data_IF_095273006299
#
_entry.id   IF_095273006299
#
_cell.length_a   1.000
_cell.length_b   1.000
_cell.length_c   1.000
_cell.angle_alpha   90.00
_cell.angle_beta   90.00
_cell.angle_gamma   90.00
#
_symmetry.space_group_name_H-M   'P 1'
#
loop_
_entity.id
_entity.type
_entity.pdbx_description
1 polymer ?
#
# COMPACT_ATOMS: atom_id res chain seq x y z
N UNK A 1 37.60 -9.44 -29.82
CA UNK A 1 37.22 -10.68 -29.72
C UNK A 1 36.01 -11.08 -28.81
N UNK A 2 35.10 -10.18 -28.43
CA UNK A 2 33.82 -10.38 -27.92
C UNK A 2 32.81 -10.31 -28.91
N UNK A 3 32.69 -9.60 -30.17
CA UNK A 3 32.46 -9.63 -31.25
C UNK A 3 31.62 -11.05 -31.64
N UNK A 4 32.23 -11.76 -31.97
CA UNK A 4 32.33 -13.10 -32.77
C UNK A 4 31.32 -14.02 -31.84
N UNK A 5 31.45 -13.88 -30.67
CA UNK A 5 30.59 -14.61 -29.84
C UNK A 5 29.45 -14.00 -29.81
N UNK A 6 28.54 -13.01 -30.04
CA UNK A 6 27.33 -12.57 -29.70
C UNK A 6 26.55 -12.74 -31.16
N UNK A 7 27.27 -13.02 -32.18
CA UNK A 7 26.61 -13.34 -33.53
C UNK A 7 26.06 -14.95 -33.64
N UNK A 8 26.95 -16.04 -32.71
CA UNK A 8 26.54 -17.37 -32.98
C UNK A 8 25.58 -17.32 -31.45
N UNK A 9 25.27 -16.87 -30.75
CA UNK A 9 24.17 -16.82 -29.45
C UNK A 9 23.34 -16.67 -30.16
N UNK A 10 22.65 -16.02 -31.43
CA UNK A 10 21.52 -15.73 -31.63
C UNK A 10 20.98 -16.68 -32.76
N UNK A 11 21.32 -17.74 -32.47
CA UNK A 11 20.96 -18.86 -33.54
C UNK A 11 20.67 -20.51 -32.51
N UNK A 12 20.81 -19.91 -31.76
CA UNK A 12 20.25 -21.22 -30.17
C UNK A 12 18.88 -21.21 -30.02
N UNK A 13 18.66 -22.45 -30.56
CA UNK A 13 16.65 -22.45 -29.70
C UNK A 13 16.74 -22.10 -28.40
N UNK A 14 15.42 -21.21 -27.86
CA UNK A 14 15.43 -20.97 -26.56
C UNK A 14 15.29 -21.83 -25.32
N UNK A 15 15.13 -22.92 -25.65
CA UNK A 15 15.17 -24.23 -24.76
C UNK A 15 16.92 -24.52 -24.24
N UNK A 16 17.33 -25.05 -25.66
CA UNK A 16 18.82 -24.96 -25.19
C UNK A 16 19.96 -24.06 -24.71
N UNK A 17 19.22 -22.48 -25.46
CA UNK A 17 20.00 -21.30 -24.63
C UNK A 17 19.66 -21.34 -23.08
N UNK A 18 18.57 -21.72 -22.37
CA UNK A 18 18.51 -21.57 -20.98
C UNK A 18 19.43 -22.45 -20.12
N UNK A 19 19.55 -23.98 -20.96
CA UNK A 19 20.33 -25.19 -20.43
C UNK A 19 21.55 -24.67 -20.24
N UNK A 20 22.18 -24.01 -21.30
CA UNK A 20 23.43 -23.63 -21.36
C UNK A 20 23.99 -22.61 -20.40
N UNK A 21 22.85 -21.35 -20.28
CA UNK A 21 23.03 -20.55 -19.37
C UNK A 21 22.74 -20.81 -18.19
N UNK A 22 22.32 -22.08 -17.37
CA UNK A 22 22.28 -22.54 -16.40
C UNK A 22 23.59 -23.48 -15.63
N UNK A 23 24.39 -24.17 -17.05
CA UNK A 23 25.25 -24.78 -16.73
C UNK A 23 26.46 -23.33 -17.06
N UNK A 24 26.37 -22.61 -17.79
CA UNK A 24 27.46 -21.47 -17.20
C UNK A 24 27.84 -20.35 -15.92
N UNK A 25 26.23 -20.36 -15.62
CA UNK A 25 26.03 -20.30 -14.08
C UNK A 25 26.56 -20.35 -13.36
N UNK A 26 26.47 -21.88 -12.89
CA UNK A 26 27.50 -22.89 -12.25
C UNK A 26 28.95 -23.31 -12.28
N UNK A 27 29.44 -22.36 -13.27
CA UNK A 27 31.01 -22.28 -13.61
C UNK A 27 31.59 -21.28 -12.09
N UNK A 28 31.86 -21.84 -11.50
CA UNK A 28 32.81 -20.88 -10.22
C UNK A 28 33.07 -19.45 -10.23
N UNK A 29 34.00 -18.93 -11.37
CA UNK A 29 33.74 -17.58 -12.22
C UNK A 29 32.65 -16.84 -12.39
N UNK A 30 31.66 -17.46 -12.76
CA UNK A 30 30.85 -17.05 -13.38
C UNK A 30 29.85 -16.71 -11.65
N UNK A 31 29.93 -17.62 -11.40
CA UNK A 31 28.90 -17.89 -9.78
C UNK A 31 29.40 -16.50 -9.03
N UNK A 32 30.93 -16.30 -8.72
CA UNK A 32 31.34 -15.59 -7.71
C UNK A 32 30.93 -14.13 -8.64
N UNK A 33 31.00 -14.24 -10.09
CA UNK A 33 30.80 -12.88 -10.35
C UNK A 33 29.05 -12.28 -10.19
N UNK A 34 28.19 -13.44 -10.10
CA UNK A 34 26.80 -13.32 -9.67
C UNK A 34 26.42 -12.81 -8.89
N UNK A 35 27.70 -13.91 -7.70
CA UNK A 35 27.37 -13.42 -6.04
C UNK A 35 27.40 -12.11 -5.99
N UNK A 36 28.80 -11.24 -6.45
CA UNK A 36 29.05 -10.11 -6.45
C UNK A 36 28.17 -9.71 -6.82
N UNK A 37 27.35 -9.56 -7.95
CA UNK A 37 26.23 -8.62 -8.45
C UNK A 37 25.26 -8.28 -7.42
N UNK A 38 24.77 -9.38 -7.02
CA UNK A 38 24.18 -10.20 -5.70
C UNK A 38 23.96 -9.14 -5.05
N UNK A 39 25.20 -9.06 -3.64
CA UNK A 39 26.02 -8.65 -3.15
C UNK A 39 25.71 -7.30 -2.82
N UNK A 40 26.28 -6.30 -4.11
CA UNK A 40 26.31 -5.17 -4.70
C UNK A 40 24.85 -4.60 -4.35
N UNK A 41 23.62 -5.86 -5.26
CA UNK A 41 22.68 -4.99 -5.52
C UNK A 41 21.59 -5.39 -3.93
N UNK A 42 22.33 -6.08 -3.09
CA UNK A 42 21.30 -6.38 -1.61
C UNK A 42 22.54 -5.01 -0.48
N UNK A 43 22.99 -4.99 -0.74
CA UNK A 43 24.09 -3.64 -0.17
C UNK A 43 23.31 -2.47 -0.35
N UNK A 44 23.03 -2.04 -1.85
CA UNK A 44 22.16 -1.24 -2.54
C UNK A 44 20.96 -0.66 -1.76
N UNK A 45 20.23 -2.03 -1.64
CA UNK A 45 19.03 -2.23 -0.79
C UNK A 45 18.79 -2.10 0.34
N UNK A 46 19.88 -2.40 1.04
CA UNK A 46 20.37 -2.41 2.98
C UNK A 46 20.30 -1.08 2.82
N UNK A 47 21.08 -0.44 1.96
CA UNK A 47 21.43 1.57 2.55
C UNK A 47 20.36 2.26 1.91
N UNK A 48 19.39 1.71 1.09
CA UNK A 48 18.00 2.28 1.05
C UNK A 48 16.70 1.84 2.31
N UNK A 49 16.73 0.69 2.37
CA UNK A 49 15.56 0.50 3.38
C UNK A 49 16.28 0.46 4.67
N UNK A 50 17.44 0.43 5.32
CA UNK A 50 18.30 0.86 6.76
C UNK A 50 19.18 2.00 6.47
N UNK A 51 18.24 3.63 5.55
CA UNK A 51 19.00 4.62 5.62
C UNK A 51 19.83 5.50 7.72
N UNK A 52 19.45 4.66 8.40
CA UNK A 52 19.32 5.01 9.81
C UNK A 52 20.81 3.78 10.28
N UNK A 53 20.67 3.10 9.70
CA UNK A 53 21.89 2.16 10.34
C UNK A 53 22.91 2.29 10.72
N UNK A 54 23.35 2.23 12.59
CA UNK A 54 24.45 3.15 12.95
C UNK A 54 24.46 4.74 12.77
N UNK A 55 23.68 5.25 12.75
CA UNK A 55 23.28 6.68 12.97
C UNK A 55 22.30 6.96 13.78
N UNK A 56 20.89 6.19 14.01
CA UNK A 56 20.06 6.19 15.01
C UNK A 56 20.30 4.90 16.08
N UNK A 57 19.69 5.24 17.26
CA UNK A 57 19.92 4.20 18.15
C UNK A 57 18.67 2.90 17.93
N UNK A 58 18.86 1.50 17.59
CA UNK A 58 17.96 1.03 17.22
C UNK A 58 17.44 -0.17 18.96
N UNK A 59 16.39 0.11 18.79
CA UNK A 59 15.85 -0.81 19.78
C UNK A 59 15.11 -1.69 19.55
N UNK A 60 15.81 -3.34 19.87
CA UNK A 60 15.36 -4.54 19.40
C UNK A 60 14.34 -4.98 20.79
N UNK A 61 14.60 -4.23 22.04
CA UNK A 61 13.82 -4.44 22.89
C UNK A 61 13.33 -3.06 24.25
N UNK A 62 12.24 -3.59 24.94
CA UNK A 62 11.95 -2.29 25.45
C UNK A 62 12.96 -1.32 26.42
N UNK A 63 13.72 -0.31 26.32
CA UNK A 63 14.71 0.16 27.77
C UNK A 63 13.97 -0.39 28.76
N UNK A 64 15.07 -0.74 29.95
CA UNK A 64 14.57 -0.42 31.06
C UNK A 64 14.02 0.67 31.63
N UNK A 65 14.97 1.61 31.27
CA UNK A 65 14.54 2.89 31.79
C UNK A 65 14.04 3.81 30.23
N UNK A 66 12.90 4.75 31.06
CA UNK A 66 11.90 5.18 29.85
C UNK A 66 13.17 6.86 29.48
N UNK A 67 12.77 6.38 27.81
CA UNK A 67 13.54 7.69 27.69
C UNK A 67 12.93 8.57 27.37
N UNK A 68 14.22 10.03 27.73
CA UNK A 68 13.53 10.93 27.50
C UNK A 68 12.64 11.43 26.27
N UNK A 69 11.66 12.01 26.55
CA UNK A 69 10.49 12.70 25.40
C UNK A 69 11.59 13.44 24.50
N UNK A 70 12.07 14.61 25.09
CA UNK A 70 13.10 15.37 23.66
C UNK A 70 13.54 14.69 23.14
N UNK A 71 14.29 13.62 23.28
CA UNK A 71 15.56 12.53 23.12
C UNK A 71 14.68 11.69 21.69
N UNK A 72 13.19 11.57 22.08
CA UNK A 72 12.84 10.70 21.19
C UNK A 72 11.82 11.15 19.92
N UNK A 73 11.90 12.40 20.19
CA UNK A 73 11.19 13.59 19.48
C UNK A 73 12.07 14.31 18.43
N UNK A 74 13.62 14.56 18.94
CA UNK A 74 14.72 14.76 18.22
C UNK A 74 15.49 13.56 17.30
N UNK A 75 14.75 12.67 17.66
CA UNK A 75 15.15 11.46 16.62
C UNK A 75 14.38 11.32 15.46
N UNK A 76 13.03 11.64 15.90
CA UNK A 76 11.94 11.40 14.84
C UNK A 76 12.19 12.63 14.00
N UNK A 77 12.54 13.43 14.33
CA UNK A 77 12.85 15.34 13.51
C UNK A 77 13.87 14.91 12.63
N UNK A 78 14.92 14.12 13.27
CA UNK A 78 16.39 13.86 11.87
C UNK A 78 15.84 12.82 11.14
N UNK A 79 15.30 11.52 11.48
CA UNK A 79 14.29 11.41 10.45
C UNK A 79 14.08 11.86 9.47
N UNK A 80 12.63 12.37 9.76
CA UNK A 80 11.94 12.86 9.27
C UNK A 80 12.48 14.14 8.27
N UNK A 81 13.49 15.01 8.63
CA UNK A 81 14.38 15.86 7.63
C UNK A 81 14.80 15.03 6.69
N UNK A 82 15.69 13.80 7.11
CA UNK A 82 16.11 13.32 5.47
C UNK A 82 14.82 12.84 4.73
N UNK A 83 14.22 12.10 4.96
CA UNK A 83 12.94 11.51 4.67
C UNK A 83 12.10 12.54 3.54
N UNK A 84 12.01 13.90 4.03
CA UNK A 84 11.00 14.93 3.59
C UNK A 84 11.72 15.59 2.07
N UNK A 85 12.89 15.68 1.85
CA UNK A 85 13.81 15.87 0.48
C UNK A 85 12.85 15.28 -1.00
N UNK A 86 13.01 13.90 -0.30
CA UNK A 86 12.12 13.47 -1.76
C UNK A 86 11.18 13.17 -2.42
N UNK A 87 9.73 13.52 -1.30
CA UNK A 87 8.33 14.21 -1.23
C UNK A 87 8.14 15.19 -1.79
N UNK A 88 8.84 15.97 -0.90
CA UNK A 88 8.71 17.95 -0.84
C UNK A 88 9.38 18.41 -2.60
N UNK A 89 10.19 17.76 -2.61
CA UNK A 89 10.39 18.35 -4.45
C UNK A 89 10.13 17.41 -5.51
N UNK A 90 8.87 16.88 -5.44
CA UNK A 90 8.09 16.31 -5.85
C UNK A 90 8.52 14.67 -6.47
N UNK A 91 9.49 14.23 -6.04
CA UNK A 91 10.18 12.75 -6.66
C UNK A 91 9.33 11.55 -6.57
N UNK A 92 8.50 11.97 -5.42
CA UNK A 92 7.73 10.52 -4.85
C UNK A 92 6.08 10.61 -6.08
N UNK A 93 6.15 9.46 -6.88
CA UNK A 93 4.87 9.50 -7.58
C UNK A 93 3.95 9.06 -6.91
N UNK A 94 2.58 9.93 -6.55
CA UNK A 94 1.70 9.46 -5.79
C UNK A 94 2.07 9.93 -3.83
N UNK A 95 1.94 8.93 -2.92
CA UNK A 95 2.51 9.36 -2.05
C UNK A 95 1.94 10.10 -1.10
N UNK A 96 2.18 11.56 -1.16
CA UNK A 96 2.50 12.72 -0.51
C UNK A 96 1.41 13.14 -1.37
N UNK A 97 0.02 13.51 -1.48
CA UNK A 97 -0.85 14.23 -2.58
C UNK A 97 -1.54 15.46 -2.17
N UNK A 98 -0.64 16.21 -1.22
CA UNK A 98 -1.14 17.78 -1.02
C UNK A 98 0.56 18.10 -0.33
N UNK A 99 0.90 18.23 0.55
CA UNK A 99 2.92 18.56 1.00
C UNK A 99 2.81 20.16 1.33
N UNK A 100 1.42 20.95 1.47
CA UNK A 100 1.69 21.95 1.88
C UNK A 100 1.81 22.55 3.46
N UNK A 101 3.08 23.13 3.40
CA UNK A 101 3.20 23.43 5.38
C UNK A 101 1.72 23.97 5.60
N UNK A 102 1.22 24.80 5.69
CA UNK A 102 -0.08 25.59 6.34
C UNK A 102 -1.23 24.31 6.17
N UNK A 103 -1.14 23.79 4.98
CA UNK A 103 -2.37 22.26 5.21
C UNK A 103 -2.11 21.31 6.30
N UNK A 104 -0.60 21.23 6.19
CA UNK A 104 -0.20 20.10 7.19
C UNK A 104 -0.31 20.62 8.38
N UNK A 105 0.18 21.63 9.07
CA UNK A 105 0.06 22.41 10.34
C UNK A 105 -1.36 22.33 10.55
N UNK A 106 -2.37 22.82 10.01
CA UNK A 106 -3.61 22.53 10.12
C UNK A 106 -3.84 21.25 10.50
N UNK A 107 -3.32 20.35 10.00
CA UNK A 107 -3.77 19.06 10.13
C UNK A 107 -3.48 17.99 11.55
N UNK A 108 -2.21 18.47 11.64
CA UNK A 108 -1.21 18.48 13.19
C UNK A 108 -2.56 18.89 14.18
N UNK A 109 -2.62 20.06 13.95
CA UNK A 109 -3.70 20.66 15.03
C UNK A 109 -5.20 19.93 15.12
N UNK A 110 -5.88 19.69 14.04
CA UNK A 110 -6.88 18.72 14.18
C UNK A 110 -6.43 17.32 15.08
N UNK A 111 -5.45 16.34 14.20
CA UNK A 111 -5.27 15.14 15.19
C UNK A 111 -5.03 15.58 16.46
N UNK A 112 -3.99 16.00 16.87
CA UNK A 112 -3.91 16.80 18.17
C UNK A 112 -5.31 17.20 19.26
N UNK A 113 -6.17 17.89 18.79
CA UNK A 113 -7.70 18.38 19.58
C UNK A 113 -8.66 16.70 19.43
N UNK A 114 -8.23 15.66 18.77
CA UNK A 114 -9.12 14.66 18.32
C UNK A 114 -8.44 13.16 18.57
N UNK A 115 -7.20 13.51 19.33
CA UNK A 115 -5.99 12.26 19.85
C UNK A 115 -6.58 11.15 20.30
N UNK A 116 -7.39 11.47 21.55
CA UNK A 116 -8.17 10.63 22.46
C UNK A 116 -9.46 10.14 21.72
N UNK A 117 -10.30 10.52 20.30
CA UNK A 117 -11.00 10.11 20.25
C UNK A 117 -11.38 8.53 19.44
N UNK A 118 -12.13 7.52 19.68
CA UNK A 118 -12.79 6.62 19.60
C UNK A 118 -14.13 6.26 19.28
N UNK A 119 -14.37 6.27 17.82
CA UNK A 119 -15.57 6.21 17.17
C UNK A 119 -16.42 4.82 17.67
N UNK A 120 -15.64 3.72 18.23
CA UNK A 120 -16.63 3.14 19.32
C UNK A 120 -17.56 3.70 20.23
N UNK A 121 -17.21 4.33 21.13
CA UNK A 121 -17.78 5.04 21.98
C UNK A 121 -18.46 6.21 21.31
N UNK A 122 -19.39 6.17 20.87
CA UNK A 122 -20.48 7.47 20.43
C UNK A 122 -21.02 7.73 21.65
N UNK A 123 -21.17 7.76 22.02
CA UNK A 123 -22.00 8.32 24.23
C UNK A 123 -20.76 9.39 24.46
N UNK A 124 -19.24 8.93 24.20
CA UNK A 124 -18.06 9.83 24.65
C UNK A 124 -17.99 10.72 23.26
N UNK A 125 -17.59 10.31 22.87
CA UNK A 125 -17.12 11.26 21.18
C UNK A 125 -18.36 11.36 20.21
N UNK A 126 -19.64 11.89 20.48
CA UNK A 126 -20.76 12.39 19.20
C UNK A 126 -19.89 13.01 18.24
N UNK A 127 -18.85 13.72 18.38
CA UNK A 127 -18.04 14.73 17.54
C UNK A 127 -17.42 13.87 16.54
N UNK A 128 -17.25 12.61 16.87
CA UNK A 128 -16.86 11.97 15.74
C UNK A 128 -17.54 11.30 14.97
N UNK A 129 -18.54 11.14 15.28
CA UNK A 129 -20.25 10.42 14.57
C UNK A 129 -20.50 11.48 13.69
N UNK A 130 -20.50 12.72 14.07
CA UNK A 130 -20.62 13.71 13.51
C UNK A 130 -19.89 14.00 11.80
N UNK A 131 -18.41 14.18 12.46
CA UNK A 131 -17.32 14.24 11.47
C UNK A 131 -17.29 13.24 10.38
N UNK A 132 -17.63 12.00 10.89
CA UNK A 132 -17.77 10.79 9.34
C UNK A 132 -19.37 11.00 9.08
N UNK A 133 -20.35 10.90 9.37
CA UNK A 133 -21.60 11.51 8.98
C UNK A 133 -21.18 12.54 7.71
N UNK A 134 -20.64 13.43 8.37
CA UNK A 134 -20.78 15.03 6.77
C UNK A 134 -19.41 14.84 5.94
N UNK A 135 -18.35 13.45 6.30
CA UNK A 135 -17.81 13.31 5.05
C UNK A 135 -18.30 12.77 4.09
N UNK A 136 -18.74 11.77 5.11
CA UNK A 136 -19.69 10.37 4.27
C UNK A 136 -21.02 11.60 3.11
N UNK A 137 -21.60 12.17 3.35
CA UNK A 137 -22.53 13.01 3.30
C UNK A 137 -22.39 13.75 1.78
N UNK A 138 -20.81 14.69 2.13
CA UNK A 138 -20.22 15.79 1.35
C UNK A 138 -19.92 14.56 0.27
N UNK A 139 -19.30 14.02 0.33
CA UNK A 139 -18.45 12.89 -0.71
C UNK A 139 -19.77 12.00 -1.61
N UNK A 140 -20.71 11.77 -0.93
CA UNK A 140 -21.68 10.99 -1.78
C UNK A 140 -22.88 12.30 -2.54
N UNK A 141 -22.67 13.51 -1.70
CA UNK A 141 -23.59 14.43 -3.11
C UNK A 141 -22.37 14.88 -3.90
N UNK A 142 -21.02 14.69 -3.89
CA UNK A 142 -20.08 15.19 -4.93
C UNK A 142 -20.11 14.72 -5.94
N UNK A 143 -20.17 12.90 -5.79
CA UNK A 143 -20.16 11.71 -6.46
C UNK A 143 -21.82 11.46 -7.06
N UNK A 144 -22.65 12.62 -7.17
CA UNK A 144 -23.69 12.69 -7.91
C UNK A 144 -25.06 11.96 -7.23
N UNK A 145 -25.13 11.93 -5.90
CA UNK A 145 -26.34 11.34 -4.81
C UNK A 145 -27.45 12.05 -5.04
N UNK A 146 -27.26 13.01 -5.78
CA UNK A 146 -28.76 13.93 -6.36
C UNK A 146 -29.32 13.27 -7.71
N UNK A 147 -28.39 12.60 -8.71
CA UNK A 147 -29.01 12.38 -9.78
C UNK A 147 -29.16 10.95 -9.89
N UNK A 148 -29.01 10.36 -8.64
CA UNK A 148 -29.31 8.74 -8.11
C UNK A 148 -31.07 8.82 -8.22
N UNK A 149 -31.78 8.48 -9.15
CA UNK A 149 -32.79 8.21 -9.37
C UNK A 149 -33.85 7.43 -8.11
N UNK A 150 -35.01 7.62 -7.91
CA UNK A 150 -36.10 6.81 -7.27
C UNK A 150 -35.77 5.25 -6.83
N UNK A 151 -35.44 4.93 -7.82
CA UNK A 151 -35.03 3.51 -7.74
C UNK A 151 -33.48 2.86 -7.71
N UNK A 152 -32.57 3.89 -7.13
CA UNK A 152 -31.47 3.34 -6.24
C UNK A 152 -31.69 3.41 -4.69
N UNK A 153 -32.98 4.40 -4.53
CA UNK A 153 -32.93 4.42 -3.27
C UNK A 153 -32.33 5.24 -2.07
N UNK A 154 -32.04 5.49 -1.07
CA UNK A 154 -31.20 6.46 -0.46
C UNK A 154 -29.72 6.05 -0.66
N UNK A 155 -28.74 6.96 -0.89
CA UNK A 155 -26.89 6.89 -1.31
C UNK A 155 -26.77 6.80 0.38
N UNK A 156 -25.95 6.11 0.98
CA UNK A 156 -25.85 6.04 2.00
C UNK A 156 -24.11 5.43 2.32
N UNK A 157 -23.32 5.42 3.15
CA UNK A 157 -21.98 5.09 3.34
C UNK A 157 -21.70 5.08 4.73
N UNK A 158 -20.00 4.57 4.83
CA UNK A 158 -19.50 4.50 5.45
C UNK A 158 -17.85 5.37 4.97
N UNK A 159 -17.37 5.55 6.76
CA UNK A 159 -16.03 6.02 6.77
C UNK A 159 -15.01 4.68 6.77
N UNK A 160 -13.89 4.33 5.81
CA UNK A 160 -13.01 3.46 6.08
C UNK A 160 -11.62 3.97 6.43
N UNK A 161 -10.58 2.59 7.00
CA UNK A 161 -9.09 3.17 6.80
C UNK A 161 -8.50 3.22 5.39
N UNK A 162 -8.67 3.26 4.85
CA UNK A 162 -8.19 3.06 2.93
C UNK A 162 -8.96 2.81 2.14
N UNK A 163 -9.16 2.81 0.39
CA UNK A 163 -9.02 2.29 -0.10
C UNK A 163 -9.25 0.79 -0.21
N UNK A 164 -8.30 0.02 0.01
CA UNK A 164 -8.31 -1.51 0.50
C UNK A 164 -9.43 -1.85 1.25
N UNK A 165 -9.70 -1.30 2.52
CA UNK A 165 -11.01 -1.75 3.45
C UNK A 165 -12.02 -1.35 2.55
N UNK A 166 -12.57 -0.15 1.77
CA UNK A 166 -13.20 0.19 0.83
C UNK A 166 -14.54 -0.94 -0.13
N UNK A 167 -12.89 -1.53 -1.01
CA UNK A 167 -13.22 -3.14 -1.63
C UNK A 167 -13.64 -3.92 -1.10
N UNK A 168 -12.82 -4.69 0.04
CA UNK A 168 -13.10 -5.58 0.68
C UNK A 168 -14.49 -5.48 0.96
N UNK A 169 -14.93 -4.08 1.89
CA UNK A 169 -16.23 -4.31 2.66
C UNK A 169 -17.22 -4.35 1.56
N UNK A 170 -17.37 -3.75 0.24
CA UNK A 170 -18.03 -3.84 -1.01
C UNK A 170 -18.04 -4.99 -1.20
N UNK A 171 -16.91 -5.93 -1.47
CA UNK A 171 -16.84 -7.36 -2.28
C UNK A 171 -17.77 -8.46 -0.80
N UNK A 172 -17.66 -7.81 0.34
CA UNK A 172 -18.36 -8.89 1.29
C UNK A 172 -19.84 -8.63 1.44
N UNK A 173 -20.16 -7.22 1.32
CA UNK A 173 -21.66 -7.09 0.97
C UNK A 173 -22.32 -7.41 0.02
N UNK A 174 -21.30 -7.41 -1.09
CA UNK A 174 -22.13 -7.88 -2.72
C UNK A 174 -22.52 -10.17 -2.59
N UNK A 175 -21.42 -10.14 -2.10
CA UNK A 175 -21.07 -11.42 -1.28
C UNK A 175 -22.15 -12.05 -0.26
N UNK A 176 -22.58 -11.37 0.59
CA UNK A 176 -23.49 -12.11 1.72
C UNK A 176 -24.66 -10.94 0.96
N UNK A 177 -24.99 -10.24 0.21
CA UNK A 177 -26.06 -10.05 -0.48
C UNK A 177 -26.51 -10.72 -1.25
N UNK A 178 -26.02 -11.15 -1.96
CA UNK A 178 -25.97 -12.33 -3.19
C UNK A 178 -26.41 -13.83 -2.76
N UNK A 179 -26.17 -13.86 -1.68
CA UNK A 179 -26.09 -15.32 -0.74
C UNK A 179 -27.72 -14.96 0.03
N UNK A 180 -27.60 -14.27 0.31
CA UNK A 180 -28.82 -13.71 1.17
C UNK A 180 -30.44 -13.76 0.37
N UNK A 181 -30.21 -13.26 -0.63
CA UNK A 181 -31.28 -12.61 -1.73
C UNK A 181 -31.61 -13.12 -2.79
N UNK A 182 -30.48 -14.10 -3.39
CA UNK A 182 -30.68 -14.44 -4.44
C UNK A 182 -30.10 -16.65 -4.45
N UNK A 183 -29.69 -16.55 -2.96
CA UNK A 183 -29.17 -18.22 -2.83
C UNK A 183 -27.61 -18.76 -3.36
N UNK A 184 -27.14 -17.80 -3.69
CA UNK A 184 -25.61 -18.04 -3.92
C UNK A 184 -24.44 -18.53 -3.55
N UNK A 185 -24.50 -19.22 -3.41
CA UNK A 185 -23.05 -20.11 -2.28
C UNK A 185 -21.97 -20.40 -2.70
N UNK A 186 -21.77 -19.79 -4.10
CA UNK A 186 -20.26 -20.01 -5.29
C UNK A 186 -20.38 -18.50 -5.57
N UNK A 187 -19.79 -17.63 -4.79
CA UNK A 187 -19.80 -16.54 -5.54
C UNK A 187 -18.98 -15.75 -6.63
N UNK A 188 -19.25 -15.20 -7.57
CA UNK A 188 -17.89 -15.20 -8.73
C UNK A 188 -17.98 -13.36 -8.69
N UNK A 189 -16.80 -12.77 -9.14
CA UNK A 189 -16.90 -11.18 -9.42
C UNK A 189 -15.86 -11.30 -10.96
N UNK A 190 -16.21 -10.22 -11.32
CA UNK A 190 -15.86 -10.10 -12.89
C UNK A 190 -15.11 -8.85 -13.12
N UNK A 191 -13.65 -8.45 -12.72
CA UNK A 191 -13.35 -7.62 -12.99
C UNK A 191 -12.01 -7.39 -13.97
N UNK A 192 -11.77 -5.64 -14.95
CA UNK A 192 -10.95 -5.77 -15.86
C UNK A 192 -9.32 -5.93 -15.14
N UNK A 193 -8.37 -6.69 -15.73
CA UNK A 193 -6.86 -7.31 -15.74
C UNK A 193 -6.54 -5.77 -14.88
N UNK A 194 -6.43 -5.07 -14.66
CA UNK A 194 -5.91 -2.91 -14.72
C UNK A 194 -6.71 -3.09 -13.08
N UNK A 195 -7.40 -3.66 -12.38
CA UNK A 195 -8.46 -3.69 -11.53
C UNK A 195 -7.06 -3.78 -10.21
N UNK A 196 -7.46 -3.10 -9.23
CA UNK A 196 -6.73 -2.97 -7.86
C UNK A 196 -6.45 -4.24 -7.07
N UNK A 197 -5.41 -4.57 -6.95
CA UNK A 197 -4.80 -6.04 -6.05
C UNK A 197 -5.97 -6.27 -4.84
N UNK A 198 -6.48 -5.41 -4.47
CA UNK A 198 -7.11 -5.57 -3.21
C UNK A 198 -8.50 -6.35 -3.42
N UNK A 199 -8.70 -6.40 -5.15
CA UNK A 199 -10.04 -7.48 -5.56
C UNK A 199 -9.64 -8.90 -5.12
N UNK A 200 -8.43 -9.34 -5.74
CA UNK A 200 -8.03 -10.47 -5.64
C UNK A 200 -7.57 -10.78 -3.95
N UNK A 201 -7.03 -9.52 -2.96
CA UNK A 201 -7.19 -10.01 -1.96
C UNK A 201 -8.82 -10.39 -1.24
N UNK A 202 -9.71 -9.69 -1.40
CA UNK A 202 -11.17 -9.99 -1.25
C UNK A 202 -11.39 -11.41 -1.55
N UNK A 203 -11.32 -12.26 -2.95
CA UNK A 203 -11.70 -13.36 -3.39
C UNK A 203 -10.95 -14.55 -2.57
N UNK A 204 -9.85 -14.21 -2.05
CA UNK A 204 -9.18 -14.80 -0.86
C UNK A 204 -9.98 -15.02 0.42
N UNK A 205 -10.36 -13.80 1.09
CA UNK A 205 -10.39 -13.84 2.07
C UNK A 205 -11.70 -14.38 2.18
N UNK A 206 -12.91 -13.91 0.98
CA UNK A 206 -13.88 -13.90 1.19
C UNK A 206 -14.46 -15.15 0.24
N UNK A 207 -13.70 -15.89 -0.09
CA UNK A 207 -14.03 -16.81 -1.12
C UNK A 207 -15.06 -16.87 -2.20
N UNK A 208 -14.32 -15.83 -2.87
CA UNK A 208 -15.20 -15.00 -4.26
C UNK A 208 -14.19 -15.82 -5.15
N UNK A 209 -14.94 -16.28 -5.91
CA UNK A 209 -14.35 -16.50 -7.20
C UNK A 209 -13.94 -15.50 -8.27
N UNK A 210 -12.75 -15.12 -8.38
CA UNK A 210 -12.21 -13.84 -9.55
C UNK A 210 -12.34 -14.37 -10.44
N UNK A 211 -12.94 -13.40 -11.47
CA UNK A 211 -12.72 -13.46 -13.54
C UNK A 211 -11.85 -12.49 -13.76
N UNK A 212 -10.93 -12.07 -14.17
CA UNK A 212 -9.96 -10.89 -14.60
C UNK A 212 -10.33 -11.14 -16.38
N UNK A 213 -10.67 -9.67 -16.98
CA UNK A 213 -11.62 -9.79 -18.29
C UNK A 213 -10.20 -9.13 -19.03
N UNK A 214 -9.96 -9.12 -19.90
CA UNK A 214 -8.83 -8.20 -20.77
C UNK A 214 -9.47 -6.48 -20.86
#
# INVERSE_FOLDING_TARGET
MPDKLATYMGKIPPPLASLLLKFIKRLPPVKQQIEKEYDGMMKELEDQVKPYKGKVAAYTHIPDKGCNRDGILAQMEEMGAMEMAKWRQGFASGAVYHGDNGHIDFLNRVYALNSQSNPLHVDIWPSAVKFEAEVVSMTANMLGAKAAGPATGEICGTVTSGGTESILLAMKTYRDWARDTKGITKPEMIVPSTAHAAFDKAAQYFNIQIIHIP
#
